data_IF_813987505778
#
_entry.id   IF_813987505778
#
_cell.length_a   1.000
_cell.length_b   1.000
_cell.length_c   1.000
_cell.angle_alpha   90.00
_cell.angle_beta   90.00
_cell.angle_gamma   90.00
#
_symmetry.space_group_name_H-M   'P 1'
#
loop_
_entity.id
_entity.type
_entity.pdbx_description
1 polymer ?
#
# COMPACT_ATOMS: atom_id res chain seq x y z
N UNK A 1 9.49 21.58 41.53
CA UNK A 1 9.07 21.32 40.16
C UNK A 1 8.73 22.22 39.26
N UNK A 2 9.65 22.71 38.42
CA UNK A 2 9.46 24.06 37.66
C UNK A 2 8.58 24.05 36.71
N UNK A 3 8.17 25.25 37.12
CA UNK A 3 6.59 25.61 35.66
C UNK A 3 7.02 24.71 34.78
N UNK A 4 8.13 24.70 33.77
CA UNK A 4 8.69 24.52 32.50
C UNK A 4 7.94 22.69 32.60
N UNK A 5 8.65 21.95 33.51
CA UNK A 5 7.95 20.40 33.92
C UNK A 5 6.58 20.28 34.19
N UNK A 6 5.67 21.48 34.60
CA UNK A 6 4.36 21.38 34.15
C UNK A 6 3.58 21.54 33.14
N UNK A 7 4.09 22.18 32.37
CA UNK A 7 3.70 22.95 31.27
C UNK A 7 4.17 21.44 30.01
N UNK A 8 5.16 20.61 30.13
CA UNK A 8 5.47 19.63 29.48
C UNK A 8 4.95 18.63 29.51
N UNK A 9 4.05 18.06 30.71
CA UNK A 9 3.81 17.15 31.37
C UNK A 9 1.81 17.42 30.77
N UNK A 10 1.39 18.60 31.04
CA UNK A 10 0.41 18.77 30.64
C UNK A 10 0.21 18.98 29.03
N UNK A 11 1.55 19.18 28.34
CA UNK A 11 0.95 18.92 26.47
C UNK A 11 1.32 18.04 26.53
N UNK A 12 1.95 16.80 26.71
CA UNK A 12 2.02 15.17 26.56
C UNK A 12 0.66 14.70 27.15
N UNK A 13 0.30 14.91 28.02
CA UNK A 13 -1.10 14.93 28.90
C UNK A 13 -2.32 15.52 27.75
N UNK A 14 -2.67 16.11 27.29
CA UNK A 14 -3.16 16.77 26.44
C UNK A 14 -3.15 16.31 24.79
N UNK A 15 -2.03 15.82 24.37
CA UNK A 15 -1.46 15.27 22.87
C UNK A 15 -2.24 13.86 23.22
N UNK A 16 -1.79 13.39 24.52
CA UNK A 16 -2.33 11.78 24.55
C UNK A 16 -3.88 11.69 24.74
N UNK A 17 -4.75 12.89 25.28
CA UNK A 17 -6.18 12.85 25.34
C UNK A 17 -6.46 13.10 23.79
N UNK A 18 -5.91 14.04 23.08
CA UNK A 18 -6.56 14.08 21.73
C UNK A 18 -6.36 12.85 20.73
N UNK A 19 -5.32 12.40 21.24
CA UNK A 19 -4.71 10.90 19.81
C UNK A 19 -5.87 9.65 20.67
N UNK A 20 -6.30 9.82 21.90
CA UNK A 20 -7.54 8.81 22.02
C UNK A 20 -8.55 9.05 21.93
N UNK A 21 -9.18 10.30 20.96
CA UNK A 21 -10.15 10.49 21.39
C UNK A 21 -10.94 10.62 19.48
N UNK A 22 -10.07 10.33 19.16
CA UNK A 22 -10.23 10.03 17.36
C UNK A 22 -10.34 8.62 17.09
N UNK A 23 -9.83 7.91 18.46
CA UNK A 23 -9.70 6.21 17.74
C UNK A 23 -10.80 5.69 17.05
N UNK A 24 -10.75 4.92 16.15
CA UNK A 24 -11.66 4.50 14.82
C UNK A 24 -11.85 3.04 14.58
N UNK A 25 -12.60 2.36 15.23
CA UNK A 25 -13.00 0.46 14.67
C UNK A 25 -12.70 0.58 13.30
N UNK A 26 -10.84 0.29 12.57
CA UNK A 26 -10.52 0.22 11.44
C UNK A 26 -11.56 -1.54 10.90
N UNK A 27 -12.77 -1.41 10.23
CA UNK A 27 -13.33 -2.84 9.58
C UNK A 27 -13.15 -2.93 8.36
N UNK A 28 -12.08 -2.13 7.28
CA UNK A 28 -11.40 -2.03 6.08
C UNK A 28 -10.34 -1.38 5.85
N UNK A 29 -9.46 -2.11 5.63
CA UNK A 29 -8.00 -1.59 4.66
C UNK A 29 -8.30 -0.23 3.88
N UNK A 30 -7.73 1.28 4.85
CA UNK A 30 -7.61 2.37 3.89
C UNK A 30 -7.61 2.35 2.32
N UNK A 31 -8.64 3.76 1.90
CA UNK A 31 -8.36 3.26 0.26
C UNK A 31 -7.16 4.34 0.50
N UNK A 32 -7.13 4.13 -1.45
CA UNK A 32 -5.67 5.02 -1.74
C UNK A 32 -5.52 6.19 -1.72
N UNK A 33 -7.05 6.77 -1.53
CA UNK A 33 -7.67 8.50 -1.34
C UNK A 33 -6.51 9.16 0.17
N UNK A 34 -6.23 7.85 1.55
CA UNK A 34 -6.42 8.20 2.92
C UNK A 34 -4.49 7.89 2.46
N UNK A 35 -3.90 6.99 1.46
CA UNK A 35 -2.78 7.49 1.12
C UNK A 35 -2.11 8.50 0.04
N UNK A 36 -2.29 8.95 -0.10
CA UNK A 36 -2.44 10.62 -1.50
C UNK A 36 -2.61 10.37 -2.50
N UNK A 37 -3.79 9.32 -2.89
CA UNK A 37 -4.43 9.28 -4.37
C UNK A 37 -4.39 7.86 -4.78
N UNK A 38 -5.07 7.86 -5.83
CA UNK A 38 -4.53 6.67 -6.52
C UNK A 38 -3.35 6.45 -7.92
N UNK A 39 -2.78 5.49 -8.18
CA UNK A 39 -1.51 5.62 -9.10
C UNK A 39 -1.71 4.42 -10.16
N UNK A 40 -2.61 4.63 -11.02
CA UNK A 40 -2.82 4.17 -12.08
C UNK A 40 -2.44 4.30 -13.29
N UNK A 41 -1.72 3.03 -14.00
CA UNK A 41 -1.65 3.08 -15.41
C UNK A 41 -2.77 2.58 -16.16
N UNK A 42 -2.91 3.78 -17.16
CA UNK A 42 -4.07 3.76 -17.99
C UNK A 42 -3.47 3.04 -19.09
N UNK A 43 -4.18 1.42 -19.25
CA UNK A 43 -4.09 0.39 -20.10
C UNK A 43 -5.08 0.55 -21.74
N UNK A 44 -4.78 0.73 -22.71
CA UNK A 44 -5.49 0.80 -23.85
C UNK A 44 -5.31 -0.15 -25.11
N UNK A 45 -5.83 -0.50 -26.06
CA UNK A 45 -5.58 -0.98 -27.26
C UNK A 45 -5.33 0.04 -28.15
N UNK A 46 -4.29 0.28 -28.77
CA UNK A 46 -3.74 0.70 -29.80
C UNK A 46 -3.63 -0.24 -31.37
N UNK A 47 -3.68 1.33 -32.46
CA UNK A 47 -3.24 0.31 -33.36
C UNK A 47 -4.15 -0.91 -34.40
N UNK A 48 -5.49 -0.99 -33.46
CA UNK A 48 -6.26 -1.74 -33.62
C UNK A 48 -7.00 -1.79 -35.09
N UNK A 49 -7.84 -3.05 -35.64
CA UNK A 49 -8.71 -3.13 -37.05
C UNK A 49 -9.95 -2.80 -37.01
N UNK A 50 -10.71 -2.91 -35.33
CA UNK A 50 -11.81 -3.01 -35.24
C UNK A 50 -11.75 -2.22 -34.41
N UNK A 51 -12.85 -1.20 -33.79
CA UNK A 51 -12.79 -0.28 -32.31
C UNK A 51 -13.75 -1.94 -31.16
N UNK A 52 -14.96 -2.16 -32.30
CA UNK A 52 -15.83 -3.10 -30.78
C UNK A 52 -15.20 -4.42 -31.26
N UNK A 53 -14.44 -4.83 -32.05
CA UNK A 53 -13.92 -6.02 -31.73
C UNK A 53 -12.60 -6.38 -32.19
N UNK A 54 -11.65 -5.77 -31.91
CA UNK A 54 -10.41 -5.91 -32.53
C UNK A 54 -10.05 -7.42 -33.02
N UNK A 55 -9.18 -7.42 -33.71
CA UNK A 55 -8.60 -8.70 -34.04
C UNK A 55 -7.05 -9.26 -34.23
N UNK A 56 -6.36 -7.70 -33.74
CA UNK A 56 -5.10 -7.28 -33.64
C UNK A 56 -5.00 -6.00 -32.94
N UNK A 57 -3.59 -5.86 -32.34
CA UNK A 57 -3.41 -4.08 -32.02
C UNK A 57 -2.06 -4.41 -30.48
N UNK A 58 -2.08 -3.29 -30.50
CA UNK A 58 -1.16 -3.11 -29.15
C UNK A 58 -1.59 -2.78 -28.13
N UNK A 59 -0.90 -3.75 -26.76
CA UNK A 59 -1.34 -2.57 -25.32
C UNK A 59 -0.26 -1.27 -25.48
N UNK A 60 -1.04 -0.46 -25.14
CA UNK A 60 -0.29 0.97 -24.95
C UNK A 60 -0.83 1.37 -23.32
N UNK A 61 0.02 1.46 -22.31
CA UNK A 61 -0.32 1.89 -21.03
C UNK A 61 0.78 3.32 -21.48
N UNK A 62 -0.23 4.11 -20.60
CA UNK A 62 0.16 5.95 -20.13
C UNK A 62 0.19 5.84 -18.72
N UNK A 63 1.36 5.53 -18.54
CA UNK A 63 1.57 6.07 -16.68
C UNK A 63 2.53 7.17 -16.52
N UNK A 64 1.91 7.93 -15.99
CA UNK A 64 2.20 9.25 -15.21
C UNK A 64 2.77 8.96 -13.29
N UNK A 65 3.68 8.32 -12.79
CA UNK A 65 4.25 8.31 -11.80
C UNK A 65 4.75 9.38 -11.55
N UNK A 66 3.84 10.36 -10.78
CA UNK A 66 4.15 12.20 -10.24
C UNK A 66 5.11 11.89 -8.93
N UNK A 67 4.93 10.65 -8.11
CA UNK A 67 6.03 10.29 -7.06
C UNK A 67 5.97 8.66 -6.95
N UNK A 68 6.55 8.42 -6.35
CA UNK A 68 7.04 7.58 -5.57
C UNK A 68 6.14 6.63 -3.85
N UNK A 69 5.08 6.03 -3.62
CA UNK A 69 4.44 5.65 -3.33
C UNK A 69 5.17 5.28 -1.88
N UNK A 70 4.99 4.90 -0.27
CA UNK A 70 5.74 4.87 0.58
C UNK A 70 4.61 3.15 1.06
N UNK A 71 5.46 2.21 1.51
CA UNK A 71 4.66 1.19 2.21
C UNK A 71 5.32 1.54 3.62
N UNK A 72 3.94 1.63 4.21
CA UNK A 72 4.01 1.62 5.70
C UNK A 72 2.64 1.03 6.42
N UNK A 73 3.21 0.96 7.75
CA UNK A 73 2.12 -0.05 8.96
C UNK A 73 0.50 0.64 8.98
N UNK A 74 0.12 -0.27 9.04
CA UNK A 74 -1.83 0.20 9.19
C UNK A 74 -1.75 1.75 10.57
N UNK A 75 -0.68 1.22 11.42
CA UNK A 75 -0.89 2.82 12.67
C UNK A 75 -0.35 3.98 11.74
N UNK A 76 0.51 4.11 10.72
CA UNK A 76 1.29 5.40 10.25
C UNK A 76 0.07 5.78 9.20
N UNK A 77 -0.95 4.93 8.61
CA UNK A 77 -1.90 5.39 7.91
C UNK A 77 -3.29 6.30 9.00
N UNK A 78 -3.38 5.15 9.86
CA UNK A 78 -4.89 5.06 11.24
C UNK A 78 -3.73 5.37 12.35
N UNK A 79 -3.73 6.41 12.68
CA UNK A 79 -3.05 6.67 13.83
C UNK A 79 -3.95 6.79 15.21
N UNK A 80 -3.25 6.10 16.20
CA UNK A 80 -4.89 5.97 17.30
C UNK A 80 -5.92 4.97 17.02
N UNK A 81 -6.13 4.37 15.90
CA UNK A 81 -7.03 3.39 15.28
C UNK A 81 -6.46 2.24 15.68
N UNK A 82 -8.31 1.32 16.19
CA UNK A 82 -8.59 0.01 16.57
C UNK A 82 -8.64 -0.70 15.09
N UNK A 83 -8.33 -2.12 15.34
CA UNK A 83 -8.28 -2.95 14.13
C UNK A 83 -9.21 -4.31 14.15
N UNK A 84 -10.26 -4.60 13.84
CA UNK A 84 -11.33 -5.53 13.56
C UNK A 84 -10.78 -6.91 13.49
N UNK A 85 -10.79 -7.58 14.60
CA UNK A 85 -10.54 -8.76 14.93
C UNK A 85 -10.73 -10.07 13.48
N UNK A 86 -12.29 -9.71 12.82
CA UNK A 86 -12.64 -10.30 12.12
C UNK A 86 -12.35 -10.05 10.41
N UNK A 87 -11.20 -9.19 10.64
CA UNK A 87 -11.08 -8.70 8.99
C UNK A 87 -9.62 -9.55 8.71
N UNK A 88 -10.07 -9.85 7.36
CA UNK A 88 -9.50 -10.72 6.90
C UNK A 88 -7.92 -10.44 6.36
N UNK A 89 -7.79 -9.36 6.44
CA UNK A 89 -6.42 -8.33 6.04
C UNK A 89 -5.31 -8.63 7.70
N UNK A 90 -6.10 -8.98 8.74
CA UNK A 90 -5.66 -8.62 10.18
C UNK A 90 -4.55 -9.39 10.31
N UNK A 91 -4.26 -10.92 9.95
CA UNK A 91 -2.93 -11.91 10.19
C UNK A 91 -1.44 -10.89 9.24
N UNK A 92 -2.14 -9.92 8.36
CA UNK A 92 -0.70 -10.09 7.52
C UNK A 92 -0.95 -8.08 8.06
N UNK A 93 -1.74 -7.47 8.25
CA UNK A 93 -1.90 -5.83 8.26
C UNK A 93 -1.49 -5.11 9.49
N UNK A 94 -2.05 -6.10 10.54
CA UNK A 94 -3.06 -6.04 11.95
C UNK A 94 -1.70 -6.05 12.88
N UNK A 95 -1.25 -4.76 13.31
CA UNK A 95 0.14 -4.94 14.34
C UNK A 95 -0.17 -5.23 15.92
N UNK A 96 0.83 -5.97 16.67
CA UNK A 96 0.34 -6.04 18.07
C UNK A 96 0.52 -4.62 18.98
N UNK A 97 1.12 -3.56 18.62
CA UNK A 97 0.87 -2.49 19.02
C UNK A 97 -0.46 -1.73 19.03
N UNK A 98 -1.26 -2.27 18.15
CA UNK A 98 -2.84 -1.19 18.73
C UNK A 98 -3.12 -1.16 20.04
N UNK A 99 -3.21 -0.60 20.35
CA UNK A 99 -3.51 -0.52 21.78
C UNK A 99 -4.91 -0.48 22.83
N UNK A 100 -6.20 -0.76 22.91
CA UNK A 100 -6.62 -1.56 23.73
C UNK A 100 -7.56 -2.44 24.17
N UNK A 101 -6.41 -3.99 24.45
CA UNK A 101 -6.86 -5.27 24.56
C UNK A 101 -5.45 -5.98 24.18
N UNK A 102 -4.86 -6.84 24.99
CA UNK A 102 -3.98 -7.62 24.75
C UNK A 102 -4.01 -8.09 23.31
N UNK A 103 -2.55 -7.83 23.02
CA UNK A 103 -2.68 -8.06 21.29
C UNK A 103 -2.75 -9.47 21.45
N UNK A 104 -4.29 -9.54 20.27
CA UNK A 104 -4.43 -11.58 20.17
C UNK A 104 -3.25 -12.06 19.31
N UNK A 105 -3.16 -13.49 20.19
CA UNK A 105 -1.86 -13.84 19.52
C UNK A 105 -1.47 -13.47 17.82
N UNK A 106 -2.97 -13.67 17.22
CA UNK A 106 -3.01 -13.79 15.76
C UNK A 106 -3.45 -12.75 15.18
N UNK A 107 -3.14 -11.30 15.76
CA UNK A 107 -2.88 -9.85 15.28
C UNK A 107 -1.56 -9.68 14.52
N UNK A 108 -1.60 -9.35 13.09
CA UNK A 108 -0.47 -9.50 12.12
C UNK A 108 0.85 -9.27 12.62
N UNK A 109 2.10 -9.54 11.80
CA UNK A 109 3.55 -8.72 12.11
C UNK A 109 3.32 -6.98 12.17
N UNK A 110 2.32 -6.49 11.79
CA UNK A 110 2.58 -4.73 11.23
C UNK A 110 2.80 -4.72 10.02
N UNK A 111 2.84 -5.50 9.27
CA UNK A 111 3.31 -5.30 7.73
C UNK A 111 3.06 -4.27 7.29
N UNK A 112 4.10 -3.29 6.37
CA UNK A 112 4.04 -2.71 5.67
C UNK A 112 3.02 -2.50 4.98
N UNK A 113 2.32 -1.85 4.08
CA UNK A 113 1.59 -2.00 3.01
C UNK A 113 1.26 -0.38 2.43
N UNK A 114 1.02 -0.55 1.01
CA UNK A 114 0.40 0.44 0.06
C UNK A 114 -0.38 -0.08 -1.03
N UNK A 115 -1.80 0.76 -1.29
CA UNK A 115 -3.08 -0.11 -2.50
C UNK A 115 -3.22 1.67 -3.20
N UNK A 116 -2.37 2.94 -3.24
CA UNK A 116 -1.92 3.54 -4.21
C UNK A 116 -2.33 2.97 -5.83
N UNK A 117 -1.67 2.10 -6.16
CA UNK A 117 -1.29 1.68 -7.22
C UNK A 117 -1.91 0.59 -7.66
N UNK A 118 -3.17 0.47 -8.98
CA UNK A 118 -4.12 -0.03 -9.24
C UNK A 118 -4.15 -0.31 -10.98
N UNK A 119 -4.87 -0.70 -11.53
CA UNK A 119 -4.69 -0.88 -12.81
C UNK A 119 -6.80 -0.17 -13.57
N UNK A 120 -6.17 0.36 -14.76
CA UNK A 120 -7.45 0.97 -15.62
C UNK A 120 -7.53 0.41 -17.03
N UNK A 121 -8.43 0.17 -17.43
CA UNK A 121 -8.85 0.07 -18.53
C UNK A 121 -9.51 1.12 -19.53
N UNK A 122 -9.21 2.00 -20.44
CA UNK A 122 -10.13 2.63 -20.66
C UNK A 122 -10.30 2.69 -22.61
N UNK A 123 -11.80 1.95 -22.37
CA UNK A 123 -11.71 1.80 -23.84
C UNK A 123 -12.76 2.37 -25.04
N UNK A 124 -12.60 4.13 -23.81
CA UNK A 124 -13.00 5.34 -24.77
C UNK A 124 -12.81 5.91 -25.95
N UNK A 125 -13.09 5.58 -26.99
CA UNK A 125 -12.01 6.36 -28.23
C UNK A 125 -10.90 5.40 -28.94
N UNK A 126 -11.17 3.77 -27.99
CA UNK A 126 -9.55 3.20 -28.26
C UNK A 126 -10.42 1.66 -28.88
N UNK A 127 -9.48 0.44 -29.05
CA UNK A 127 -10.05 -0.60 -29.11
C UNK A 127 -10.34 -1.59 -27.79
N UNK A 128 -11.88 -2.16 -27.69
CA UNK A 128 -12.05 -2.79 -27.03
C UNK A 128 -11.47 -3.76 -26.36
N UNK A 129 -12.03 -4.51 -25.21
CA UNK A 129 -10.77 -5.53 -25.36
C UNK A 129 -11.62 -6.64 -26.17
N UNK A 130 -11.27 -8.01 -27.10
CA UNK A 130 -12.29 -8.69 -28.19
C UNK A 130 -12.75 -9.77 -27.00
N UNK A 131 -13.75 -10.17 -27.74
CA UNK A 131 -14.92 -11.00 -27.65
C UNK A 131 -14.48 -12.55 -27.27
N UNK A 132 -14.81 -12.36 -26.30
CA UNK A 132 -14.19 -13.81 -25.42
C UNK A 132 -13.20 -14.03 -25.32
N UNK A 133 -12.55 -12.69 -25.25
CA UNK A 133 -10.99 -12.30 -24.36
C UNK A 133 -10.98 -11.76 -23.38
N UNK A 134 -10.22 -11.26 -22.66
CA UNK A 134 -9.47 -10.54 -21.24
C UNK A 134 -8.38 -10.28 -21.49
N UNK A 135 -8.34 -9.26 -20.29
CA UNK A 135 -6.99 -8.56 -20.82
C UNK A 135 -6.43 -9.33 -19.36
N UNK A 136 -4.90 -9.68 -19.26
CA UNK A 136 -4.25 -10.33 -18.53
C UNK A 136 -3.18 -9.51 -17.63
N UNK A 137 -2.86 -9.81 -16.81
CA UNK A 137 -1.34 -9.03 -15.76
C UNK A 137 -1.02 -10.10 -15.21
N UNK A 138 0.29 -10.47 -15.93
CA UNK A 138 1.09 -11.05 -14.96
C UNK A 138 2.37 -10.53 -14.81
N UNK A 139 2.68 -11.08 -13.50
CA UNK A 139 4.21 -10.55 -12.73
C UNK A 139 5.59 -11.04 -13.62
N UNK A 140 5.92 -10.19 -14.29
CA UNK A 140 7.12 -10.90 -14.67
C UNK A 140 8.88 -10.46 -13.82
N UNK A 141 8.70 -9.82 -13.10
CA UNK A 141 9.91 -9.52 -12.48
C UNK A 141 9.06 -8.26 -10.96
N UNK A 142 10.26 -8.81 -9.86
CA UNK A 142 9.85 -8.08 -8.58
C UNK A 142 11.56 -8.05 -8.00
N UNK A 143 11.57 -7.06 -6.94
CA UNK A 143 12.83 -6.74 -6.59
C UNK A 143 12.90 -7.38 -4.78
N UNK A 144 12.26 -8.19 -4.68
CA UNK A 144 11.76 -9.06 -3.58
C UNK A 144 11.08 -10.09 -3.69
N UNK A 145 11.30 -11.52 -2.63
CA UNK A 145 10.60 -12.56 -2.82
C UNK A 145 9.38 -12.19 -1.60
N UNK A 146 9.41 -11.43 -0.63
CA UNK A 146 8.86 -10.66 0.57
C UNK A 146 8.10 -9.97 -0.23
N UNK A 147 7.72 -8.97 -1.09
CA UNK A 147 6.78 -8.25 -1.56
C UNK A 147 5.88 -8.89 -2.23
N UNK A 148 4.60 -9.20 -1.27
CA UNK A 148 3.66 -9.78 -1.65
C UNK A 148 1.92 -9.01 -2.01
N UNK A 149 1.58 -9.64 -3.04
CA UNK A 149 0.55 -8.70 -3.56
C UNK A 149 -0.96 -9.29 -3.66
N UNK A 150 -1.85 -8.72 -2.63
CA UNK A 150 -3.15 -9.42 -2.42
C UNK A 150 -4.52 -8.47 -3.05
N UNK A 151 -5.56 -9.37 -3.49
CA UNK A 151 -6.71 -8.77 -3.89
C UNK A 151 -7.95 -8.20 -2.54
N UNK A 152 -8.24 -7.41 -2.36
CA UNK A 152 -9.43 -7.78 -1.30
C UNK A 152 -10.51 -6.57 -1.75
N UNK A 153 -11.82 -7.92 -1.20
CA UNK A 153 -13.11 -7.20 -1.33
C UNK A 153 -13.48 -7.12 -0.08
N UNK A 154 -13.96 -5.89 0.66
CA UNK A 154 -14.67 -5.65 2.01
C UNK A 154 -15.88 -5.91 1.72
N UNK A 155 -16.52 -6.33 0.49
CA UNK A 155 -18.11 -6.61 0.72
C UNK A 155 -18.14 -8.26 1.13
N UNK A 156 -17.38 -8.72 0.78
CA UNK A 156 -17.03 -10.38 0.91
C UNK A 156 -15.84 -10.41 2.04
N UNK A 157 -15.29 -9.60 2.85
CA UNK A 157 -14.20 -9.70 3.33
C UNK A 157 -13.07 -10.77 3.28
N UNK A 158 -12.49 -10.34 1.87
CA UNK A 158 -11.60 -11.52 1.21
C UNK A 158 -10.64 -10.62 0.93
N UNK A 159 -9.70 -11.49 1.57
CA UNK A 159 -8.06 -11.15 1.45
C UNK A 159 -6.88 -12.32 0.74
N UNK A 160 -7.12 -11.96 -0.86
CA UNK A 160 -6.24 -13.03 -0.97
C UNK A 160 -5.24 -12.85 -1.95
N UNK A 161 -4.07 -13.66 -1.86
CA UNK A 161 -2.77 -13.32 -2.14
C UNK A 161 -2.98 -13.46 -3.78
N UNK A 162 -2.49 -13.22 -4.98
CA UNK A 162 -2.70 -12.80 -6.12
C UNK A 162 -1.64 -13.24 -7.04
N UNK A 163 -0.55 -12.55 -6.61
CA UNK A 163 1.20 -13.09 -7.36
C UNK A 163 1.50 -13.33 -5.98
N UNK A 164 2.30 -14.52 -6.64
CA UNK A 164 3.12 -15.90 -5.34
C UNK A 164 4.86 -15.84 -6.07
N UNK A 165 4.51 -15.71 -7.62
CA UNK A 165 6.13 -15.88 -7.87
C UNK A 165 5.84 -15.53 -9.18
N UNK A 166 7.37 -15.39 -9.72
CA UNK A 166 7.36 -14.74 -11.13
C UNK A 166 6.28 -15.92 -11.90
N UNK A 167 5.53 -15.06 -13.36
CA UNK A 167 5.27 -15.86 -13.87
C UNK A 167 3.63 -16.10 -13.19
N UNK A 168 3.34 -15.67 -12.14
CA UNK A 168 1.91 -15.61 -11.56
C UNK A 168 1.23 -14.70 -12.50
N UNK A 169 -0.14 -15.24 -13.13
CA UNK A 169 -1.13 -14.00 -13.35
C UNK A 169 -2.23 -14.06 -13.33
N UNK A 170 -3.55 -13.07 -13.80
CA UNK A 170 -4.27 -12.65 -13.19
C UNK A 170 -5.54 -12.85 -14.52
N UNK A 171 -6.21 -13.07 -14.84
CA UNK A 171 -7.34 -12.52 -15.68
C UNK A 171 -8.26 -11.33 -15.07
N UNK A 172 -8.26 -10.30 -15.91
CA UNK A 172 -9.16 -8.86 -15.79
C UNK A 172 -10.08 -8.47 -16.41
N UNK A 173 -11.32 -8.09 -16.38
CA UNK A 173 -12.14 -7.49 -16.89
C UNK A 173 -11.74 -6.24 -17.64
N UNK A 174 -10.94 -5.86 -17.55
CA UNK A 174 -10.82 -3.84 -17.98
C UNK A 174 -11.58 -3.00 -17.24
N UNK A 175 -12.36 -3.34 -15.86
CA UNK A 175 -12.68 -2.45 -14.94
C UNK A 175 -11.68 -2.13 -14.30
N UNK A 176 -11.97 -0.71 -13.36
CA UNK A 176 -10.61 -0.06 -12.53
C UNK A 176 -10.43 -1.80 -11.41
N UNK A 177 -9.03 -1.68 -11.31
CA UNK A 177 -8.84 -3.06 -10.20
C UNK A 177 -7.63 -1.94 -9.28
N UNK A 178 -7.87 -2.12 -7.64
CA UNK A 178 -6.70 -1.96 -6.80
C UNK A 178 -6.51 -3.66 -6.27
N UNK A 179 -4.66 -3.32 -6.33
CA UNK A 179 -4.27 -4.15 -5.83
C UNK A 179 -3.41 -3.84 -4.33
N UNK A 180 -3.36 -4.69 -3.04
CA UNK A 180 -2.48 -4.58 -2.05
C UNK A 180 -0.87 -4.48 -2.19
N UNK A 181 -0.18 -4.32 -1.97
CA UNK A 181 0.92 -4.49 -1.59
C UNK A 181 1.77 -4.68 -0.53
N UNK A 182 2.32 -5.39 0.24
CA UNK A 182 2.47 -5.84 1.07
C UNK A 182 4.21 -6.16 1.82
N UNK A 183 4.95 -5.60 2.58
CA UNK A 183 6.05 -6.62 2.94
C UNK A 183 5.96 -6.17 4.52
N UNK A 184 7.25 -7.06 4.50
CA UNK A 184 7.16 -7.82 6.17
C UNK A 184 7.75 -6.41 7.04
N UNK A 185 7.21 -6.29 8.09
CA UNK A 185 7.62 -4.81 9.13
C UNK A 185 9.01 -4.70 9.12
N UNK A 186 9.89 -5.89 9.27
CA UNK A 186 11.36 -5.91 9.31
C UNK A 186 11.83 -5.96 7.92
N UNK A 187 11.50 -5.10 6.65
CA UNK A 187 12.02 -5.12 5.64
C UNK A 187 12.76 -3.94 5.65
N UNK A 188 14.12 -3.95 5.31
CA UNK A 188 14.92 -3.23 4.80
C UNK A 188 14.34 -1.90 4.14
N UNK A 189 14.63 -0.81 4.83
CA UNK A 189 14.36 0.57 4.17
C UNK A 189 15.27 0.50 2.84
N UNK A 190 14.82 1.68 2.00
CA UNK A 190 15.12 1.05 0.21
C UNK A 190 13.82 1.15 -0.60
N UNK A 191 14.17 1.36 -2.03
CA UNK A 191 13.09 0.93 -3.13
C UNK A 191 13.08 -0.77 -3.34
N UNK A 192 11.68 -1.28 -3.20
CA UNK A 192 11.21 -2.07 -4.04
C UNK A 192 10.45 -1.69 -5.64
N UNK A 193 10.38 -2.78 -6.16
CA UNK A 193 9.72 -2.72 -7.25
C UNK A 193 8.93 -3.83 -7.73
N UNK A 194 8.23 -3.70 -8.77
CA UNK A 194 7.65 -5.07 -9.75
C UNK A 194 7.07 -4.32 -10.76
N UNK A 195 7.35 -5.41 -11.93
CA UNK A 195 6.88 -5.38 -13.62
C UNK A 195 6.59 -6.25 -13.37
N UNK A 196 5.46 -5.34 -14.30
CA UNK A 196 3.65 -6.36 -14.57
C UNK A 196 3.83 -6.25 -16.33
N UNK A 197 3.57 -7.27 -17.08
CA UNK A 197 3.24 -7.05 -18.40
C UNK A 197 1.34 -7.50 -18.15
N UNK A 198 0.91 -6.84 -19.01
CA UNK A 198 -0.39 -6.38 -19.61
C UNK A 198 -0.67 -7.28 -21.14
N UNK A 199 -1.37 -8.26 -21.31
CA UNK A 199 -1.14 -8.47 -22.94
C UNK A 199 -2.88 -8.90 -23.00
N UNK A 200 -3.76 -8.98 -24.06
CA UNK A 200 -4.93 -9.72 -24.39
C UNK A 200 -4.47 -11.10 -24.25
N UNK A 201 -5.22 -12.11 -23.12
CA UNK A 201 -5.57 -13.02 -23.56
C UNK A 201 -6.67 -13.98 -24.33
N UNK A 202 -6.70 -15.05 -24.74
CA UNK A 202 -6.99 -15.95 -25.33
C UNK A 202 -8.12 -16.94 -24.48
N UNK A 203 -8.81 -16.53 -23.20
CA UNK A 203 -9.64 -17.00 -22.62
C UNK A 203 -10.40 -16.16 -21.95
N UNK A 204 -12.04 -16.16 -21.91
CA UNK A 204 -12.49 -15.28 -21.40
C UNK A 204 -12.26 -14.89 -19.75
N UNK A 205 -12.67 -13.58 -19.10
CA UNK A 205 -12.82 -13.45 -17.60
C UNK A 205 -14.21 -14.17 -17.86
N UNK A 206 -14.07 -14.55 -16.22
CA UNK A 206 -15.39 -15.33 -15.51
C UNK A 206 -14.70 -14.85 -13.89
N UNK A 207 -15.95 -14.03 -14.00
CA UNK A 207 -16.07 -12.93 -12.14
C UNK A 207 -15.84 -13.83 -10.83
N UNK A 208 -15.23 -14.95 -10.98
CA UNK A 208 -15.09 -15.86 -9.94
C UNK A 208 -14.43 -15.53 -8.64
N UNK A 209 -13.40 -14.83 -8.83
CA UNK A 209 -12.63 -13.99 -7.70
C UNK A 209 -12.47 -12.44 -7.21
N UNK A 210 -14.19 -11.66 -7.49
CA UNK A 210 -14.08 -10.35 -7.92
C UNK A 210 -13.65 -9.74 -8.75
N UNK A 211 -12.70 -9.40 -8.87
CA UNK A 211 -12.23 -7.87 -9.71
C UNK A 211 -11.06 -8.37 -10.49
N UNK A 212 -10.08 -9.54 -9.98
CA UNK A 212 -9.72 -10.57 -11.06
C UNK A 212 -9.75 -11.68 -10.46
N UNK A 213 -9.44 -12.53 -11.76
CA UNK A 213 -10.11 -14.14 -11.27
C UNK A 213 -8.29 -14.68 -11.60
N UNK A 214 -7.52 -15.28 -10.67
CA UNK A 214 -6.39 -15.93 -10.35
C UNK A 214 -6.73 -17.60 -10.07
N UNK A 215 -7.37 -18.05 -10.73
CA UNK A 215 -7.50 -19.68 -10.92
C UNK A 215 -6.59 -20.17 -11.93
N UNK A 216 -6.75 -21.67 -11.48
CA UNK A 216 -5.96 -22.07 -12.57
C UNK A 216 -6.32 -21.91 -13.77
N UNK A 217 -7.38 -21.52 -14.48
CA UNK A 217 -7.84 -21.10 -15.97
C UNK A 217 -7.01 -19.67 -16.13
N UNK A 218 -6.94 -18.97 -15.39
CA UNK A 218 -6.36 -17.92 -15.52
C UNK A 218 -4.55 -18.10 -15.98
N UNK A 219 -4.07 -19.05 -14.33
CA UNK A 219 -2.42 -19.09 -15.05
C UNK A 219 -2.16 -20.01 -15.62
N UNK A 220 -2.75 -20.07 -16.92
CA UNK A 220 -2.60 -21.18 -17.59
C UNK A 220 -3.15 -20.59 -19.20
N UNK A 221 -3.62 -19.00 -19.01
CA UNK A 221 -4.35 -18.46 -19.89
C UNK A 221 -3.45 -17.56 -20.85
N UNK A 222 -3.39 -18.15 -22.45
CA UNK A 222 -2.06 -17.50 -23.25
C UNK A 222 -2.28 -16.34 -23.95
N UNK A 223 -0.94 -15.70 -24.17
CA UNK A 223 -1.52 -14.62 -25.23
C UNK A 223 -2.25 -14.54 -26.45
N UNK A 224 -2.65 -13.41 -27.22
CA UNK A 224 -2.84 -13.51 -28.44
C UNK A 224 -1.96 -13.06 -28.99
N UNK A 225 -1.24 -13.85 -30.08
CA UNK A 225 0.04 -13.68 -30.79
C UNK A 225 -0.30 -12.38 -31.44
N UNK A 226 -1.40 -11.74 -32.30
CA UNK A 226 -2.44 -10.78 -32.80
C UNK A 226 -2.21 -9.46 -31.99
N UNK A 227 -1.85 -9.62 -30.78
CA UNK A 227 -1.88 -8.43 -29.98
C UNK A 227 -0.39 -8.18 -29.26
N UNK A 228 0.78 -7.19 -29.24
CA UNK A 228 1.32 -7.15 -28.46
C UNK A 228 1.40 -6.91 -27.27
N UNK A 229 2.23 -7.01 -26.03
CA UNK A 229 1.75 -7.16 -25.02
C UNK A 229 2.62 -5.51 -24.34
N UNK A 230 2.88 -4.98 -23.19
CA UNK A 230 3.29 -3.98 -22.98
C UNK A 230 3.57 -4.37 -21.45
N UNK A 231 4.40 -3.53 -20.73
CA UNK A 231 4.82 -3.65 -19.63
C UNK A 231 4.58 -2.66 -18.42
N UNK A 232 4.38 -2.70 -17.50
CA UNK A 232 4.81 -1.47 -16.19
C UNK A 232 5.22 -1.45 -15.51
N UNK A 233 6.36 -0.81 -14.83
CA UNK A 233 6.73 -0.97 -13.13
C UNK A 233 6.40 -0.46 -12.52
N UNK A 234 5.75 -0.79 -11.37
CA UNK A 234 5.69 -0.03 -10.20
C UNK A 234 6.79 -0.10 -9.39
N UNK A 235 6.86 1.08 -8.30
CA UNK A 235 8.07 1.34 -7.02
C UNK A 235 7.42 1.68 -6.21
N UNK A 236 7.71 1.26 -4.80
CA UNK A 236 7.82 1.63 -3.58
C UNK A 236 9.04 2.29 -2.88
N UNK A 237 8.68 2.85 -1.69
CA UNK A 237 9.74 3.50 -1.03
C UNK A 237 9.57 2.79 0.39
N UNK A 238 10.51 2.04 1.48
CA UNK A 238 10.71 1.90 2.30
C UNK A 238 10.85 3.17 3.09
N UNK A 239 10.69 3.54 3.98
CA UNK A 239 11.77 4.62 4.59
C UNK A 239 11.98 4.15 6.04
N UNK A 240 13.23 4.32 6.72
CA UNK A 240 13.58 3.84 7.83
C UNK A 240 12.51 4.85 9.05
N UNK A 241 12.02 4.24 9.91
CA UNK A 241 11.11 4.81 11.04
C UNK A 241 12.03 5.21 11.76
N UNK A 242 11.38 6.82 12.38
CA UNK A 242 12.10 7.62 12.77
C UNK A 242 12.44 7.00 14.37
N UNK A 243 13.47 6.70 14.80
CA UNK A 243 13.59 6.08 15.85
C UNK A 243 13.44 6.59 16.67
N UNK A 244 12.69 6.81 17.78
CA UNK A 244 12.31 7.19 19.31
C UNK A 244 13.22 7.68 20.17
N UNK A 245 13.86 6.66 20.32
CA UNK A 245 15.34 6.60 21.13
C UNK A 245 16.29 7.78 20.44
N UNK A 246 16.64 8.15 19.33
CA UNK A 246 17.02 9.51 18.60
C UNK A 246 16.63 10.60 19.13
N UNK A 247 15.09 10.50 18.79
CA UNK A 247 14.33 11.97 19.31
C UNK A 247 14.09 11.99 20.94
N UNK A 248 14.10 11.35 21.95
CA UNK A 248 13.95 11.01 23.38
C UNK A 248 16.00 11.41 23.64
N UNK A 249 16.84 11.03 22.73
CA UNK A 249 18.05 10.97 23.05
C UNK A 249 18.88 12.76 22.94
N UNK A 250 18.11 12.99 21.49
CA UNK A 250 17.74 14.63 21.28
C UNK A 250 17.04 15.42 22.57
N UNK A 251 15.99 15.20 22.91
CA UNK A 251 15.16 16.01 23.68
C UNK A 251 15.68 16.01 25.23
N UNK A 252 16.13 14.36 25.66
CA UNK A 252 17.08 14.56 26.83
C UNK A 252 18.54 15.46 27.00
N UNK A 253 19.01 15.59 25.85
CA UNK A 253 19.86 16.47 25.55
C UNK A 253 19.81 17.95 25.14
N UNK A 254 18.68 18.31 25.00
CA UNK A 254 17.94 19.58 25.17
C UNK A 254 17.81 19.96 26.20
N UNK A 255 16.96 18.89 27.31
CA UNK A 255 16.63 19.65 28.66
C UNK A 255 17.99 19.50 29.36
N UNK A 256 18.98 18.82 29.05
CA UNK A 256 20.42 19.04 29.83
C UNK A 256 21.13 20.03 29.43
N UNK A 257 21.18 20.69 28.40
CA UNK A 257 21.98 21.97 27.78
C UNK A 257 21.28 23.03 28.54
N UNK A 258 19.51 23.34 28.51
CA UNK A 258 18.78 24.58 28.43
C UNK A 258 18.95 24.47 30.50
N UNK A 259 19.49 23.16 31.40
CA UNK A 259 19.38 23.06 33.14
C UNK A 259 21.15 23.89 33.16
N UNK A 260 21.74 23.56 32.22
CA UNK A 260 23.15 23.83 32.21
C UNK A 260 23.04 25.53 32.03
N UNK A 261 22.52 25.81 31.38
CA UNK A 261 22.68 27.32 30.84
C UNK A 261 21.70 27.93 31.82
N UNK A 262 20.69 27.35 32.53
CA UNK A 262 19.79 28.06 33.46
C UNK A 262 20.73 28.56 34.81
N UNK A 263 21.66 27.33 35.25
CA UNK A 263 22.40 27.15 36.16
C UNK A 263 23.76 28.18 36.07
N UNK A 264 23.97 28.24 34.67
CA UNK A 264 25.12 29.17 34.81
C UNK A 264 24.89 30.84 35.00
N UNK A 265 23.51 31.48 34.36
CA UNK A 265 22.74 32.53 34.52
C UNK A 265 22.76 32.96 36.18
N UNK A 266 22.26 31.65 36.80
CA UNK A 266 21.83 32.10 38.71
C UNK A 266 23.15 32.30 39.08
N UNK A 267 24.67 31.51 39.05
CA UNK A 267 25.59 31.95 39.39
C UNK A 267 26.20 33.40 38.85
N UNK A 268 25.98 33.51 37.45
CA UNK A 268 26.58 34.87 37.04
C UNK A 268 25.73 35.91 37.98
N UNK A 269 24.59 35.86 38.27
CA UNK A 269 24.47 37.00 39.21
C UNK A 269 23.38 37.00 40.62
N UNK A 270 24.51 36.86 41.24
CA UNK A 270 24.55 36.89 43.01
C UNK A 270 24.13 38.46 43.23
N UNK A 271 22.30 38.23 43.85
CA UNK A 271 21.93 39.58 44.24
C UNK A 271 22.73 40.55 44.92
N UNK A 272 23.34 41.41 43.88
CA UNK A 272 23.91 43.50 45.01
C UNK A 272 22.30 43.69 45.36
#
# INVERSE_FOLDING_TARGET
MNWITKFTLVACLVLAIVELSNAQLITSVPGPDDQGGMLMPMVTITNYDNINNPTRGNISIVFNNSHVPLLQGLQEWSPGSWFSQDAAWRQDLGSPAGTAGTPVESAGQGDLFNNQYGFMFMSMGTGKIPIGKSLAIRLNDWSSPFLESYNYSSGSNRWDRVFTEEGSQVLWNGSMWHNFFTLPATAPAGTYSATFEIFIANTPFNSTTGFAQYDSTALNAQADPNFNPASVTYTWAVIPEPCLMHLLGLSCALAVWVRFRTSQRTRANPAS
#
